data_IF_832339563916
#
_entry.id   IF_832339563916
#
_cell.length_a   1.000
_cell.length_b   1.000
_cell.length_c   1.000
_cell.angle_alpha   90.00
_cell.angle_beta   90.00
_cell.angle_gamma   90.00
#
_symmetry.space_group_name_H-M   'P 1'
#
loop_
_entity.id
_entity.type
_entity.pdbx_description
1 polymer ?
#
# COMPACT_ATOMS: atom_id res chain seq x y z
N UNK A 1 -21.39 -18.52 -5.40
CA UNK A 1 -21.27 -17.28 -6.42
C UNK A 1 -20.36 -16.90 -7.31
N UNK A 2 -21.05 -16.11 -8.41
CA UNK A 2 -19.97 -15.46 -9.41
C UNK A 2 -19.07 -14.80 -8.76
N UNK A 3 -17.83 -14.50 -9.13
CA UNK A 3 -16.46 -13.90 -8.22
C UNK A 3 -15.63 -13.49 -9.41
N UNK A 4 -15.75 -11.92 -9.87
CA UNK A 4 -14.76 -11.35 -10.54
C UNK A 4 -13.21 -11.06 -9.06
N UNK A 5 -11.95 -11.39 -9.88
CA UNK A 5 -11.28 -11.25 -9.31
C UNK A 5 -10.26 -10.09 -9.97
N UNK A 6 -10.23 -8.81 -10.06
CA UNK A 6 -9.70 -7.76 -10.66
C UNK A 6 -8.08 -7.74 -10.28
N UNK A 7 -7.17 -7.90 -10.68
CA UNK A 7 -5.72 -8.11 -10.41
C UNK A 7 -4.72 -7.30 -11.55
N UNK A 8 -3.51 -7.65 -11.63
CA UNK A 8 -2.85 -6.77 -12.66
C UNK A 8 -2.46 -5.33 -12.02
N UNK A 9 -3.09 -4.62 -13.15
CA UNK A 9 -2.71 -3.05 -12.73
C UNK A 9 -1.50 -2.47 -13.80
N UNK A 10 -1.51 -1.07 -13.40
CA UNK A 10 -0.38 -0.45 -14.68
C UNK A 10 1.14 0.21 -13.09
N UNK A 11 0.71 -0.04 -11.74
CA UNK A 11 1.51 0.03 -11.28
C UNK A 11 3.27 -0.62 -11.03
N UNK A 12 3.82 -0.17 -10.36
CA UNK A 12 5.38 -1.40 -9.82
C UNK A 12 4.57 -2.48 -9.28
N UNK A 13 3.79 -2.62 -8.09
CA UNK A 13 3.27 -3.41 -7.63
C UNK A 13 2.85 -4.42 -8.39
N UNK A 14 2.60 -4.48 -9.65
CA UNK A 14 1.90 -5.53 -10.82
C UNK A 14 2.31 -7.22 -10.28
N UNK A 15 3.22 -7.49 -10.77
CA UNK A 15 3.67 -8.77 -9.80
C UNK A 15 2.68 -9.33 -8.73
N UNK A 16 3.09 -8.56 -7.83
CA UNK A 16 2.69 -8.32 -6.16
C UNK A 16 1.20 -8.62 -6.77
N UNK A 17 0.36 -8.17 -7.27
CA UNK A 17 -1.23 -8.24 -7.44
C UNK A 17 -1.40 -9.54 -8.19
N UNK A 18 -0.74 -9.65 -8.92
CA UNK A 18 -0.22 -11.73 -9.36
C UNK A 18 -0.25 -12.58 -8.47
N UNK A 19 0.73 -12.57 -7.41
CA UNK A 19 0.97 -13.29 -6.95
C UNK A 19 -0.25 -13.46 -5.47
N UNK A 20 -0.84 -11.71 -5.14
CA UNK A 20 -1.99 -12.14 -4.34
C UNK A 20 -3.12 -13.06 -4.88
N UNK A 21 -2.81 -12.37 -6.07
CA UNK A 21 -4.67 -13.35 -6.80
C UNK A 21 -4.44 -14.97 -7.08
N UNK A 22 -2.98 -15.72 -6.90
CA UNK A 22 -2.86 -17.03 -7.29
C UNK A 22 -3.76 -17.42 -5.79
N UNK A 23 -3.60 -17.11 -4.59
CA UNK A 23 -4.12 -17.67 -3.39
C UNK A 23 -5.13 -17.16 -3.33
N UNK A 24 -5.67 -15.85 -3.72
CA UNK A 24 -7.11 -15.81 -3.96
C UNK A 24 -8.11 -17.02 -4.32
N UNK A 25 -7.63 -16.16 -5.63
CA UNK A 25 -8.17 -17.24 -6.79
C UNK A 25 -8.60 -18.91 -6.25
N UNK A 26 -7.53 -19.31 -5.76
CA UNK A 26 -7.37 -20.79 -5.36
C UNK A 26 -8.26 -20.86 -4.29
N UNK A 27 -8.67 -19.87 -3.03
CA UNK A 27 -8.82 -20.21 -1.99
C UNK A 27 -10.47 -20.01 -2.72
N UNK A 28 -10.86 -18.98 -3.34
CA UNK A 28 -12.12 -19.18 -3.70
C UNK A 28 -12.43 -20.23 -4.47
N UNK A 29 -11.83 -20.81 -5.16
CA UNK A 29 -12.56 -21.87 -6.04
C UNK A 29 -12.35 -23.37 -4.88
N UNK A 30 -11.76 -23.72 -3.99
CA UNK A 30 -11.77 -24.60 -3.11
C UNK A 30 -13.25 -24.23 -2.56
N UNK A 31 -13.42 -23.22 -2.23
CA UNK A 31 -14.69 -22.84 -1.63
C UNK A 31 -16.20 -23.03 -2.55
N UNK A 32 -15.61 -23.37 -3.73
CA UNK A 32 -16.70 -23.89 -4.66
C UNK A 32 -17.13 -22.47 -5.28
N UNK A 33 -17.01 -21.44 -5.62
CA UNK A 33 -17.28 -20.04 -5.87
C UNK A 33 -16.65 -20.27 -7.67
N UNK A 34 -17.48 -19.77 -8.71
CA UNK A 34 -17.04 -19.55 -10.38
C UNK A 34 -16.58 -17.63 -9.98
N UNK A 35 -14.79 -18.53 -10.37
CA UNK A 35 -13.75 -16.95 -10.28
C UNK A 35 -13.24 -16.82 -11.78
N UNK A 36 -14.14 -15.77 -11.97
CA UNK A 36 -13.05 -15.53 -12.93
C UNK A 36 -11.95 -14.11 -12.49
N UNK A 37 -11.02 -13.98 -13.85
CA UNK A 37 -9.66 -13.43 -13.27
C UNK A 37 -9.22 -11.97 -14.22
N UNK A 38 -9.17 -11.09 -14.51
CA UNK A 38 -9.57 -9.84 -15.07
C UNK A 38 -8.09 -8.78 -14.63
N UNK A 39 -7.09 -9.11 -15.31
CA UNK A 39 -6.07 -8.55 -15.13
C UNK A 39 -6.43 -6.81 -16.16
N UNK A 40 -6.39 -5.94 -15.07
CA UNK A 40 -7.26 -4.44 -15.55
C UNK A 40 -6.10 -3.88 -16.79
N UNK A 41 -5.19 -4.29 -17.62
CA UNK A 41 -4.66 -3.95 -18.34
C UNK A 41 -5.09 -4.68 -19.64
N UNK A 42 -4.96 -5.90 -19.31
CA UNK A 42 -5.07 -6.58 -20.39
C UNK A 42 -6.23 -7.32 -20.83
N UNK A 43 -7.22 -7.19 -19.53
CA UNK A 43 -8.78 -7.85 -19.97
C UNK A 43 -8.76 -9.25 -19.40
N UNK A 44 -10.34 -9.53 -20.05
CA UNK A 44 -10.42 -11.07 -18.83
C UNK A 44 -9.45 -11.86 -19.25
N UNK A 45 -8.67 -12.98 -18.50
CA UNK A 45 -7.55 -13.90 -18.53
C UNK A 45 -8.41 -15.70 -18.92
N UNK A 46 -8.02 -15.79 -20.15
CA UNK A 46 -8.36 -17.34 -20.44
C UNK A 46 -7.33 -18.15 -19.44
N UNK A 47 -7.64 -19.13 -19.15
CA UNK A 47 -7.46 -20.06 -18.39
C UNK A 47 -5.68 -20.56 -18.79
N UNK A 48 -5.13 -20.42 -19.72
CA UNK A 48 -3.75 -20.50 -20.34
C UNK A 48 -3.28 -19.46 -20.03
N UNK A 49 -3.63 -17.71 -19.99
CA UNK A 49 -3.14 -16.92 -19.70
C UNK A 49 -3.21 -16.74 -18.19
N UNK A 50 -3.92 -16.90 -17.34
CA UNK A 50 -3.79 -17.17 -15.79
C UNK A 50 -2.74 -17.83 -15.27
N UNK A 51 -2.58 -19.25 -15.82
CA UNK A 51 -1.48 -20.43 -15.85
C UNK A 51 -0.21 -19.70 -16.14
N UNK A 52 -0.53 -19.10 -16.59
CA UNK A 52 1.09 -18.10 -17.57
C UNK A 52 1.47 -16.73 -16.16
N UNK A 53 0.25 -16.00 -16.19
CA UNK A 53 0.60 -14.67 -15.25
C UNK A 53 1.00 -14.94 -13.66
N UNK A 54 -0.52 -16.17 -12.89
CA UNK A 54 -0.77 -16.51 -11.88
C UNK A 54 0.79 -17.08 -11.40
N UNK A 55 2.02 -17.04 -11.00
CA UNK A 55 3.06 -17.73 -10.65
C UNK A 55 3.45 -17.64 -9.22
N UNK A 56 2.88 -16.75 -8.83
CA UNK A 56 3.23 -16.51 -7.26
C UNK A 56 4.80 -16.06 -6.95
N UNK A 57 4.98 -15.33 -8.47
CA UNK A 57 7.17 -15.22 -7.97
C UNK A 57 6.26 -13.66 -8.25
N UNK A 58 7.36 -12.38 -7.45
CA UNK A 58 7.09 -11.07 -7.83
C UNK A 58 9.04 -11.24 -8.04
N UNK A 59 9.05 -9.72 -9.29
CA UNK A 59 10.35 -9.27 -9.85
C UNK A 59 11.23 -9.02 -8.40
N UNK A 60 12.41 -9.08 -8.56
CA UNK A 60 13.43 -8.29 -7.03
C UNK A 60 13.72 -6.80 -7.53
N UNK A 61 13.57 -6.26 -8.66
CA UNK A 61 13.48 -4.91 -9.21
C UNK A 61 12.45 -4.22 -9.56
N UNK A 62 12.02 -2.92 -9.50
CA UNK A 62 10.77 -2.21 -9.83
C UNK A 62 10.64 -2.11 -11.70
N UNK A 63 9.66 -2.38 -12.12
CA UNK A 63 9.63 -2.24 -13.50
C UNK A 63 10.34 -0.64 -13.87
N UNK A 64 10.59 -0.13 -15.71
CA UNK A 64 11.17 0.54 -15.58
C UNK A 64 10.09 1.90 -16.27
N UNK A 65 10.38 3.20 -16.23
CA UNK A 65 9.61 4.06 -16.35
C UNK A 65 8.64 3.94 -17.79
N UNK A 66 9.50 3.47 -18.65
CA UNK A 66 8.78 2.91 -19.96
C UNK A 66 7.84 2.37 -19.70
N UNK A 67 7.72 0.87 -19.39
CA UNK A 67 7.13 -0.16 -19.12
C UNK A 67 5.68 0.39 -18.44
N UNK A 68 6.17 1.64 -17.37
CA UNK A 68 5.34 1.76 -16.38
C UNK A 68 3.96 2.71 -17.41
N UNK A 69 4.15 3.28 -18.10
CA UNK A 69 3.66 4.38 -19.25
C UNK A 69 2.73 3.49 -19.75
N UNK A 70 3.59 2.68 -20.64
CA UNK A 70 2.92 2.04 -21.52
C UNK A 70 1.72 0.78 -21.04
N UNK A 71 1.57 0.33 -19.59
CA UNK A 71 1.10 -0.39 -19.36
C UNK A 71 -0.13 0.73 -18.33
N UNK A 72 -0.25 2.06 -17.90
CA UNK A 72 -0.98 3.40 -17.58
C UNK A 72 -1.67 3.40 -18.58
N UNK A 73 -1.22 3.85 -20.39
CA UNK A 73 -1.97 3.86 -21.07
C UNK A 73 -3.01 2.63 -21.70
N UNK A 74 -2.58 1.67 -21.28
CA UNK A 74 -3.30 0.55 -21.60
C UNK A 74 -4.44 -0.06 -20.73
N UNK A 75 -4.02 0.44 -19.20
CA UNK A 75 -5.41 0.67 -18.71
C UNK A 75 -7.03 0.62 -19.15
N UNK A 76 -7.63 -0.08 -18.74
CA UNK A 76 -9.16 -0.65 -19.04
C UNK A 76 -9.86 0.30 -18.16
N UNK A 77 -9.85 1.60 -18.19
CA UNK A 77 -10.88 2.24 -17.16
C UNK A 77 -11.58 2.46 -17.52
N UNK A 78 -12.02 2.76 -18.75
CA UNK A 78 -13.24 3.40 -19.63
C UNK A 78 -13.66 1.35 -20.00
N UNK A 79 -13.15 0.46 -20.15
CA UNK A 79 -13.81 -0.37 -20.55
C UNK A 79 -14.10 -2.24 -19.72
N UNK A 80 -13.26 -1.67 -18.38
CA UNK A 80 -13.06 -2.41 -17.18
C UNK A 80 -15.19 -2.84 -16.83
N UNK A 81 -15.79 -1.60 -16.47
CA UNK A 81 -17.63 -2.28 -16.36
C UNK A 81 -18.07 -2.41 -17.48
N UNK A 82 -17.73 -2.28 -18.99
CA UNK A 82 -18.52 -3.17 -19.72
C UNK A 82 -17.94 -4.48 -20.39
N UNK A 83 -17.15 -5.07 -19.12
CA UNK A 83 -17.25 -6.29 -19.46
C UNK A 83 -18.06 -7.52 -18.89
N UNK A 84 -18.65 -8.53 -19.49
CA UNK A 84 -19.09 -9.04 -18.66
C UNK A 84 -19.08 -10.21 -17.46
N UNK A 85 -17.96 -10.28 -17.11
CA UNK A 85 -17.38 -11.28 -16.18
C UNK A 85 -17.60 -9.72 -14.80
N UNK A 86 -17.75 -8.80 -15.03
CA UNK A 86 -18.07 -7.57 -14.13
C UNK A 86 -19.15 -6.79 -14.10
N UNK A 87 -19.69 -7.24 -14.72
CA UNK A 87 -21.79 -6.90 -14.89
C UNK A 87 -22.32 -7.93 -14.22
N UNK A 88 -21.67 -9.36 -14.20
CA UNK A 88 -22.42 -10.51 -14.05
C UNK A 88 -22.06 -10.72 -12.59
N UNK A 89 -21.04 -10.18 -11.97
CA UNK A 89 -20.23 -10.75 -10.66
C UNK A 89 -21.26 -10.54 -9.33
N UNK A 90 -21.29 -11.31 -8.74
CA UNK A 90 -21.77 -11.36 -7.44
C UNK A 90 -21.03 -10.01 -6.87
N UNK A 91 -19.86 -10.46 -6.44
CA UNK A 91 -18.82 -9.53 -5.74
C UNK A 91 -17.68 -9.57 -6.87
N UNK A 92 -16.72 -8.27 -6.98
CA UNK A 92 -15.63 -8.08 -7.07
C UNK A 92 -14.22 -8.28 -5.92
N UNK A 93 -13.22 -9.36 -6.00
CA UNK A 93 -12.63 -8.73 -5.51
C UNK A 93 -11.49 -7.91 -5.54
N UNK A 94 -11.04 -7.31 -5.00
CA UNK A 94 -9.55 -6.30 -5.60
C UNK A 94 -8.88 -6.83 -5.35
N UNK A 95 -7.80 -7.42 -6.08
CA UNK A 95 -6.71 -8.15 -5.57
C UNK A 95 -5.34 -7.49 -6.24
N UNK A 96 -5.55 -5.86 -6.41
CA UNK A 96 -4.84 -4.81 -6.85
C UNK A 96 -3.93 -4.14 -5.90
N UNK A 97 -2.56 -4.12 -6.08
CA UNK A 97 -1.39 -3.21 -4.83
C UNK A 97 -0.71 -1.86 -6.52
N UNK A 98 -0.93 -0.45 -5.29
CA UNK A 98 0.00 -0.04 -6.04
C UNK A 98 -1.16 1.35 -6.71
N UNK A 99 -1.14 2.53 -7.23
CA UNK A 99 -1.52 3.48 -8.12
C UNK A 99 -3.17 3.10 -8.34
N UNK A 100 -3.76 3.33 -9.56
CA UNK A 100 -5.01 3.22 -9.52
C UNK A 100 -6.07 2.35 -8.97
N UNK A 101 -5.07 0.95 -8.56
CA UNK A 101 -5.88 -0.23 -7.83
C UNK A 101 -5.89 0.36 -6.36
N UNK A 102 -5.15 0.98 -5.97
CA UNK A 102 -5.59 1.41 -4.20
C UNK A 102 -5.39 3.01 -4.16
N UNK A 103 -5.26 3.88 -5.06
CA UNK A 103 -5.85 5.95 -4.48
C UNK A 103 -7.30 5.85 -5.01
N UNK A 104 -7.91 5.37 -5.18
CA UNK A 104 -9.69 4.96 -4.85
C UNK A 104 -10.26 5.54 -6.48
N UNK A 105 -9.19 5.22 -7.51
CA UNK A 105 -9.45 5.46 -8.79
C UNK A 105 -10.50 4.11 -9.28
N UNK A 106 -10.10 3.00 -9.37
CA UNK A 106 -10.73 1.62 -9.57
C UNK A 106 -12.43 1.87 -8.74
N UNK A 107 -11.85 2.14 -7.54
CA UNK A 107 -13.06 2.33 -6.55
C UNK A 107 -14.33 3.30 -6.75
N UNK A 108 -14.16 4.11 -7.42
CA UNK A 108 -14.99 5.30 -7.94
C UNK A 108 -15.86 4.81 -9.19
N UNK A 109 -14.78 4.34 -10.32
CA UNK A 109 -15.71 3.64 -11.47
C UNK A 109 -16.33 2.19 -11.12
N UNK A 110 -16.38 1.57 -9.68
CA UNK A 110 -16.69 0.27 -9.35
C UNK A 110 -17.84 0.84 -8.92
N UNK A 111 -18.12 1.94 -7.76
CA UNK A 111 -19.09 2.73 -7.58
C UNK A 111 -20.07 3.07 -8.33
N UNK A 112 -19.54 3.53 -9.77
CA UNK A 112 -20.32 4.12 -10.65
C UNK A 112 -20.90 3.21 -11.39
N UNK A 113 -20.95 1.90 -11.53
CA UNK A 113 -21.38 1.07 -12.36
C UNK A 113 -22.40 -0.20 -10.98
N UNK A 114 -21.90 0.12 -10.07
CA UNK A 114 -22.86 -0.43 -8.67
C UNK A 114 -22.64 -1.72 -8.39
N UNK A 115 -21.07 -2.50 -8.62
CA UNK A 115 -21.05 -3.71 -8.59
C UNK A 115 -20.75 -4.00 -6.70
N UNK A 116 -20.67 -4.37 -5.92
CA UNK A 116 -20.10 -4.81 -4.86
C UNK A 116 -18.78 -5.51 -5.15
N UNK A 117 -17.95 -4.98 -4.23
CA UNK A 117 -16.51 -4.95 -4.48
C UNK A 117 -15.71 -5.09 -2.95
N UNK A 118 -15.02 -5.99 -2.69
CA UNK A 118 -14.07 -5.89 -1.37
C UNK A 118 -13.16 -4.92 -1.43
N UNK A 119 -13.17 -4.70 0.54
CA UNK A 119 -11.91 -3.02 0.69
C UNK A 119 -13.11 -2.02 0.91
N UNK A 120 -11.80 -1.46 0.91
CA UNK A 120 -12.63 0.53 1.13
C UNK A 120 -12.78 0.71 0.28
N UNK A 121 -13.64 2.07 0.20
CA UNK A 121 -14.37 2.52 -0.94
C UNK A 121 -13.38 3.85 -1.76
N UNK A 122 -13.91 4.89 -2.54
CA UNK A 122 -13.33 5.67 -3.38
C UNK A 122 -12.76 6.64 -2.86
N UNK A 123 -13.18 7.25 -1.69
CA UNK A 123 -12.72 8.33 -1.02
C UNK A 123 -11.83 8.09 0.54
N UNK A 124 -11.98 6.71 0.66
CA UNK A 124 -11.05 6.02 1.78
C UNK A 124 -10.03 5.76 1.12
N UNK A 125 -9.64 5.15 0.15
CA UNK A 125 -8.77 4.46 -0.64
C UNK A 125 -7.67 5.74 -0.74
N UNK A 126 -8.37 7.14 -1.30
CA UNK A 126 -7.72 7.70 -1.92
C UNK A 126 -7.00 9.04 -0.67
N UNK A 127 -8.02 9.04 0.43
CA UNK A 127 -7.26 9.59 1.92
C UNK A 127 -6.48 8.40 2.18
N UNK A 128 -6.33 7.83 2.22
CA UNK A 128 -4.96 6.25 2.52
C UNK A 128 -3.74 6.52 1.91
N UNK A 129 -3.95 6.62 0.60
CA UNK A 129 -3.25 7.10 -0.64
C UNK A 129 -2.17 7.87 0.17
N UNK A 130 -2.67 9.28 -0.40
CA UNK A 130 -1.91 10.28 -0.11
C UNK A 130 -1.30 10.75 1.82
N UNK A 131 -0.35 10.56 1.68
CA UNK A 131 0.33 10.83 2.70
C UNK A 131 0.48 12.24 3.90
N UNK A 132 0.20 12.81 3.25
CA UNK A 132 0.33 14.43 4.03
C UNK A 132 -0.87 14.55 4.43
N UNK A 133 -2.11 14.08 3.94
CA UNK A 133 -4.09 14.05 4.10
C UNK A 133 -3.56 13.53 5.29
N UNK A 134 -3.42 11.80 5.38
CA UNK A 134 -3.61 10.89 6.18
C UNK A 134 -2.88 11.48 7.56
N UNK A 135 -1.59 11.76 7.24
CA UNK A 135 -1.01 12.25 8.51
C UNK A 135 -1.34 13.92 9.26
N UNK A 136 -2.50 14.68 8.11
CA UNK A 136 -2.78 15.72 8.74
C UNK A 136 -4.62 14.89 9.55
N UNK A 137 -5.07 14.30 9.40
CA UNK A 137 -6.20 13.66 9.76
C UNK A 137 -5.86 12.70 10.81
N UNK A 138 -4.42 11.93 11.01
CA UNK A 138 -3.65 11.43 11.97
C UNK A 138 -3.75 11.95 13.27
N UNK A 139 -3.32 13.19 12.99
CA UNK A 139 -3.11 14.33 13.80
C UNK A 139 -3.84 15.01 14.54
N UNK A 140 -5.06 15.58 13.49
CA UNK A 140 -6.03 15.74 14.11
C UNK A 140 -6.89 14.89 15.14
N UNK A 141 -7.05 13.37 14.73
CA UNK A 141 -7.82 12.34 15.66
C UNK A 141 -6.96 12.08 17.15
N UNK A 142 -5.68 13.13 16.81
CA UNK A 142 -4.76 12.19 18.17
C UNK A 142 -3.28 11.10 18.01
N UNK A 143 -3.66 10.47 16.42
CA UNK A 143 -2.63 9.33 16.41
C UNK A 143 -1.61 10.28 15.65
N UNK A 144 -0.54 9.32 17.03
CA UNK A 144 0.92 10.26 16.71
C UNK A 144 1.84 9.48 15.16
N UNK A 145 2.25 10.39 14.96
CA UNK A 145 2.72 10.27 12.95
C UNK A 145 3.64 10.94 13.10
N UNK A 146 4.93 10.64 12.58
CA UNK A 146 6.29 11.49 12.81
C UNK A 146 5.99 12.89 12.35
N UNK A 147 6.62 14.22 12.62
CA UNK A 147 7.00 15.34 11.49
C UNK A 147 7.48 15.36 10.53
N UNK A 148 6.59 16.13 9.60
CA UNK A 148 7.50 15.97 8.10
C UNK A 148 7.06 17.83 7.70
N UNK A 149 7.56 17.58 6.38
CA UNK A 149 7.97 18.70 5.47
C UNK A 149 7.12 18.63 3.97
N UNK A 150 6.18 19.30 3.48
CA UNK A 150 6.41 18.72 2.21
C UNK A 150 7.68 19.96 1.28
N UNK A 151 8.28 19.43 -0.09
CA UNK A 151 8.76 20.21 -1.11
C UNK A 151 7.72 21.09 -1.71
N UNK A 152 8.59 22.43 -1.91
CA UNK A 152 9.94 22.81 -1.90
C UNK A 152 10.29 23.27 -0.28
N UNK A 153 11.75 22.74 0.12
CA UNK A 153 11.86 23.17 1.64
C UNK A 153 13.33 22.81 1.53
N UNK A 154 13.66 24.25 2.24
CA UNK A 154 15.57 24.38 2.65
C UNK A 154 16.21 23.37 3.35
N UNK A 155 17.17 22.76 3.23
CA UNK A 155 17.87 22.02 4.19
C UNK A 155 17.82 23.09 5.77
N UNK A 156 18.10 24.12 5.63
CA UNK A 156 17.85 24.29 6.91
C UNK A 156 16.87 24.94 7.79
N UNK A 157 15.46 24.88 6.93
CA UNK A 157 14.06 24.69 7.58
C UNK A 157 13.96 22.81 8.14
N UNK A 158 14.35 21.81 7.20
CA UNK A 158 15.04 20.38 7.84
C UNK A 158 15.20 20.61 8.97
N UNK A 159 16.67 20.97 9.23
CA UNK A 159 17.20 20.90 10.14
C UNK A 159 16.75 21.36 11.18
N UNK A 160 15.93 22.61 11.18
CA UNK A 160 15.55 23.20 12.34
C UNK A 160 13.69 22.78 12.73
N UNK A 161 13.06 22.10 11.82
CA UNK A 161 11.83 21.82 12.29
C UNK A 161 12.12 20.20 12.59
N UNK A 162 12.74 19.21 12.02
CA UNK A 162 12.96 17.77 11.95
C UNK A 162 14.50 17.24 12.53
N UNK A 163 15.42 17.86 12.24
CA UNK A 163 16.52 17.11 12.64
C UNK A 163 17.05 16.25 11.57
N UNK A 164 18.08 15.23 11.16
CA UNK A 164 18.86 14.54 10.46
C UNK A 164 18.66 13.35 11.51
N UNK A 165 18.75 11.63 10.80
CA UNK A 165 18.36 11.30 9.71
C UNK A 165 16.75 11.69 9.04
N UNK A 166 17.02 11.97 8.11
CA UNK A 166 15.10 12.29 7.42
C UNK A 166 14.72 11.20 6.63
N UNK A 167 13.94 11.11 6.25
CA UNK A 167 12.92 10.50 5.11
C UNK A 167 12.84 11.05 4.15
N UNK A 168 12.76 10.83 2.75
CA UNK A 168 12.77 11.49 1.58
C UNK A 168 11.80 10.69 0.94
N UNK A 169 10.52 10.92 0.37
CA UNK A 169 9.45 10.16 -0.28
C UNK A 169 8.49 10.68 -0.95
N UNK A 170 8.19 10.27 -1.87
CA UNK A 170 6.65 10.29 -2.77
C UNK A 170 5.29 9.88 -2.03
N UNK A 171 4.64 11.30 -1.97
CA UNK A 171 3.30 11.11 -1.25
C UNK A 171 2.57 10.19 -1.51
N UNK A 172 1.91 9.82 -2.74
CA UNK A 172 1.16 9.40 -3.10
C UNK A 172 1.77 7.44 -3.95
N UNK A 173 2.84 7.07 -3.30
CA UNK A 173 3.36 5.63 -3.84
C UNK A 173 3.88 5.00 -2.56
N UNK A 174 3.54 3.25 -2.82
CA UNK A 174 3.37 2.52 -1.89
C UNK A 174 5.10 1.90 -2.08
N UNK A 175 5.20 0.85 -1.51
CA UNK A 175 6.46 -0.13 -1.47
C UNK A 175 7.74 0.33 -1.70
N UNK A 176 8.56 1.53 -0.77
CA UNK A 176 9.64 2.08 -0.99
C UNK A 176 9.92 2.59 -2.30
N UNK A 177 8.83 2.66 -2.99
CA UNK A 177 9.65 3.42 -4.46
C UNK A 177 10.16 4.41 -4.16
N UNK A 178 10.96 5.21 -4.79
CA UNK A 178 11.62 6.78 -4.64
C UNK A 178 11.81 6.94 -3.18
N UNK A 179 11.95 6.17 -2.45
CA UNK A 179 12.35 7.01 -0.73
C UNK A 179 13.82 6.32 -1.01
N UNK A 180 14.30 7.51 0.09
CA UNK A 180 15.74 7.83 0.39
C UNK A 180 15.99 8.23 1.73
N UNK A 181 16.32 7.28 2.24
CA UNK A 181 17.09 8.19 4.34
C UNK A 181 18.09 9.40 4.15
N UNK A 182 17.84 10.08 3.98
CA UNK A 182 18.90 11.30 4.28
C UNK A 182 19.39 11.87 5.54
N UNK A 183 20.54 11.41 5.20
CA UNK A 183 21.55 11.48 6.93
C UNK A 183 22.24 12.93 6.86
N UNK A 184 22.42 13.31 5.79
CA UNK A 184 23.54 14.56 5.86
C UNK A 184 22.21 15.75 4.78
N UNK A 185 22.73 17.13 5.39
CA UNK A 185 22.29 17.93 4.45
C UNK A 185 21.80 18.24 3.07
N UNK A 186 23.29 18.18 2.68
CA UNK A 186 24.00 18.15 1.85
C UNK A 186 23.52 16.98 0.07
N UNK A 187 22.64 15.92 0.92
CA UNK A 187 21.85 14.79 0.06
C UNK A 187 20.71 15.34 0.03
N UNK A 188 19.91 16.24 0.47
CA UNK A 188 18.46 16.75 0.43
C UNK A 188 17.86 17.16 -1.34
N UNK A 189 18.62 17.57 -1.95
CA UNK A 189 18.23 18.00 -3.33
C UNK A 189 18.30 16.93 -4.06
N UNK A 190 19.16 15.99 -4.09
CA UNK A 190 18.86 14.94 -4.58
C UNK A 190 18.33 13.83 -4.84
N UNK A 191 17.65 13.71 -3.23
CA UNK A 191 16.94 12.75 -2.60
C UNK A 191 15.52 13.41 -2.91
N UNK A 192 15.03 14.83 -2.87
CA UNK A 192 14.29 15.51 -3.34
C UNK A 192 13.33 14.96 -4.80
N UNK A 193 14.78 15.49 -6.00
CA UNK A 193 14.84 15.34 -7.29
C UNK A 193 14.18 13.92 -7.71
N UNK A 194 14.93 13.08 -7.00
CA UNK A 194 14.87 11.28 -7.19
C UNK A 194 13.72 11.04 -6.82
N UNK A 195 12.68 11.07 -5.82
CA UNK A 195 11.40 11.55 -5.24
C UNK A 195 10.41 11.41 -6.02
N UNK A 196 10.83 13.28 -6.82
CA UNK A 196 9.72 13.62 -7.82
C UNK A 196 9.66 13.25 -8.83
N UNK A 197 10.64 11.63 -9.55
CA UNK A 197 10.54 11.90 -10.31
C UNK A 197 9.08 10.27 -10.73
N UNK A 198 8.24 10.21 -9.16
CA UNK A 198 7.32 9.04 -9.42
C UNK A 198 6.21 9.90 -8.14
N UNK A 199 6.03 11.04 -7.83
CA UNK A 199 4.99 11.94 -8.14
C UNK A 199 5.09 13.42 -8.03
N UNK A 200 4.39 14.15 -8.01
CA UNK A 200 3.90 15.66 -8.19
C UNK A 200 4.59 16.19 -6.71
N UNK A 201 4.10 15.54 -5.59
CA UNK A 201 3.99 15.88 -4.17
C UNK A 201 5.26 14.69 -3.41
N UNK A 202 6.30 15.81 -2.98
CA UNK A 202 7.56 15.03 -2.10
C UNK A 202 7.15 15.67 -0.97
N UNK A 203 7.27 14.39 0.25
CA UNK A 203 7.29 14.23 1.81
C UNK A 203 8.70 14.47 1.74
N UNK A 204 8.66 15.45 3.31
CA UNK A 204 10.43 14.78 3.73
C UNK A 204 9.90 14.51 5.32
N UNK A 205 10.12 13.54 6.08
CA UNK A 205 9.34 13.01 7.22
C UNK A 205 10.80 12.87 8.25
N UNK A 206 10.69 13.19 9.51
CA UNK A 206 11.74 12.85 10.31
C UNK A 206 11.87 11.32 10.41
N UNK A 207 12.83 10.66 10.80
CA UNK A 207 13.44 9.15 10.66
C UNK A 207 13.03 8.58 12.28
N UNK A 208 12.83 7.74 12.23
CA UNK A 208 11.92 7.57 13.42
C UNK A 208 12.70 6.14 13.90
N UNK A 209 13.86 5.89 14.47
CA UNK A 209 14.59 4.65 14.97
C UNK A 209 13.35 3.94 15.61
N UNK A 210 13.70 2.21 15.39
CA UNK A 210 13.35 1.38 15.80
C UNK A 210 12.72 0.48 15.28
N UNK A 211 11.77 -0.38 16.09
CA UNK A 211 11.21 -1.76 15.81
C UNK A 211 10.14 -1.83 14.59
N UNK A 212 9.23 -2.49 13.83
CA UNK A 212 8.42 -1.99 12.62
C UNK A 212 7.53 -2.90 13.19
N UNK A 213 6.53 -2.68 13.76
CA UNK A 213 5.03 -2.72 13.98
C UNK A 213 3.82 -3.29 12.92
N UNK A 214 3.38 -3.87 12.48
CA UNK A 214 1.80 -4.05 11.76
C UNK A 214 0.74 -4.65 12.59
N UNK A 215 -0.13 -4.13 11.98
CA UNK A 215 -1.76 -4.32 12.79
C UNK A 215 -2.38 -4.27 11.30
N UNK A 216 -3.30 -5.69 10.90
CA UNK A 216 -4.32 -5.91 10.38
C UNK A 216 -6.19 -5.44 11.16
N UNK A 217 -6.47 -4.88 10.12
CA UNK A 217 -7.85 -4.52 10.56
C UNK A 217 -9.00 -5.42 9.77
N UNK A 218 -9.65 -5.88 10.32
CA UNK A 218 -10.64 -6.90 10.01
C UNK A 218 -11.90 -6.07 10.24
N UNK A 219 -13.29 -6.07 9.62
CA UNK A 219 -14.63 -5.62 9.99
C UNK A 219 -14.42 -4.32 11.09
N UNK A 220 -13.48 -3.18 11.17
CA UNK A 220 -13.28 -2.65 11.99
C UNK A 220 -12.43 -2.79 13.63
N UNK A 221 -12.25 -4.38 13.32
CA UNK A 221 -11.83 -4.88 14.75
C UNK A 221 -9.96 -5.20 14.37
N UNK A 222 -8.99 -4.92 14.99
CA UNK A 222 -8.16 -5.03 15.40
C UNK A 222 -7.46 -6.59 15.84
N UNK A 223 -6.88 -6.86 14.52
CA UNK A 223 -5.72 -8.03 14.35
C UNK A 223 -4.36 -8.45 15.41
N UNK A 224 -4.16 -9.13 16.20
CA UNK A 224 -2.96 -9.27 16.47
C UNK A 224 -1.88 -8.89 15.87
N UNK A 225 -1.19 -7.98 16.65
CA UNK A 225 0.27 -7.56 16.20
C UNK A 225 1.20 -7.80 15.76
N UNK A 226 1.71 -7.51 14.71
CA UNK A 226 3.07 -8.45 13.79
C UNK A 226 3.91 -7.49 14.12
N UNK A 227 5.19 -8.40 14.36
CA UNK A 227 6.83 -7.67 13.68
C UNK A 227 7.02 -8.05 12.40
N UNK A 228 7.42 -7.15 11.86
CA UNK A 228 8.80 -6.90 10.28
C UNK A 228 9.98 -7.22 10.94
N UNK A 229 10.95 -8.18 10.75
CA UNK A 229 11.93 -7.41 10.95
C UNK A 229 12.97 -7.60 9.63
N UNK A 230 13.28 -6.46 8.85
CA UNK A 230 14.23 -6.08 7.79
C UNK A 230 15.09 -6.95 7.86
N UNK A 231 16.06 -7.42 7.25
CA UNK A 231 17.62 -7.54 6.66
C UNK A 231 18.19 -6.00 6.84
N UNK A 232 17.65 -5.50 5.86
CA UNK A 232 18.26 -3.55 5.57
C UNK A 232 18.06 -2.75 7.06
N UNK A 233 17.86 -1.67 7.01
CA UNK A 233 17.93 -1.16 7.61
C UNK A 233 16.72 0.07 7.23
N UNK A 234 15.98 -0.44 6.36
CA UNK A 234 15.11 0.29 6.34
C UNK A 234 13.74 -1.52 5.39
N UNK A 235 12.71 -1.15 5.50
CA UNK A 235 11.65 -2.42 5.01
C UNK A 235 11.66 -1.40 3.82
N UNK A 236 12.30 -2.21 2.22
CA UNK A 236 12.82 -1.36 1.25
C UNK A 236 12.09 -2.68 -0.37
N UNK A 237 11.91 -2.68 -0.76
CA UNK A 237 11.25 -3.18 -2.09
C UNK A 237 11.90 -4.41 -2.34
N UNK A 238 13.16 -5.01 -1.94
CA UNK A 238 13.91 -6.10 -2.08
C UNK A 238 14.02 -6.68 -0.95
N UNK A 239 13.75 -6.39 0.51
CA UNK A 239 13.14 -6.78 1.66
C UNK A 239 11.79 -7.33 1.57
N UNK A 240 10.92 -6.78 0.86
CA UNK A 240 9.31 -7.02 0.38
C UNK A 240 9.14 -8.70 -0.10
N UNK A 241 10.22 -8.62 -1.32
CA UNK A 241 9.34 -9.56 -2.24
C UNK A 241 10.52 -10.34 -2.45
N UNK A 242 11.62 -9.97 -2.00
CA UNK A 242 12.77 -11.68 -1.46
C UNK A 242 12.76 -12.64 -0.75
N UNK A 243 12.41 -13.51 -0.98
CA UNK A 243 12.14 -14.90 0.06
C UNK A 243 13.90 -14.81 1.25
N UNK A 244 12.97 -14.69 2.12
CA UNK A 244 13.94 -14.74 3.22
C UNK A 244 14.90 -12.98 3.76
N UNK A 245 14.09 -12.33 3.01
CA UNK A 245 14.77 -10.59 3.10
C UNK A 245 14.36 -10.44 4.23
N UNK A 246 13.06 -10.95 5.10
CA UNK A 246 12.54 -10.33 6.36
C UNK A 246 11.35 -11.83 6.99
N UNK A 247 11.59 -11.23 8.29
CA UNK A 247 11.00 -12.45 9.33
C UNK A 247 10.08 -11.69 9.51
N UNK A 248 9.10 -12.15 9.71
CA UNK A 248 7.05 -11.98 10.21
C UNK A 248 7.41 -13.07 11.25
N UNK A 249 6.68 -11.84 12.31
CA UNK A 249 6.57 -12.90 13.63
C UNK A 249 5.43 -12.42 14.16
N UNK A 250 4.01 -12.93 14.54
CA UNK A 250 2.69 -12.72 14.68
C UNK A 250 2.64 -14.03 15.87
N UNK A 251 2.08 -13.38 16.91
CA UNK A 251 1.79 -12.55 17.52
C UNK A 251 3.58 -11.54 17.29
N UNK A 252 3.50 -10.34 17.84
CA UNK A 252 4.87 -10.09 18.32
C UNK A 252 5.20 -9.88 19.27
N UNK A 253 6.61 -9.76 19.43
CA UNK A 253 7.28 -10.07 20.95
C UNK A 253 7.44 -8.36 21.51
N UNK A 254 5.91 -7.80 22.36
CA UNK A 254 5.63 -6.45 22.62
C UNK A 254 4.76 -6.84 23.88
N UNK A 255 4.97 -5.83 24.90
CA UNK A 255 4.71 -5.63 26.01
C UNK A 255 2.94 -5.79 25.76
N UNK A 256 2.15 -5.60 26.70
CA UNK A 256 0.22 -6.07 26.56
C UNK A 256 0.22 -4.78 25.77
N UNK A 257 0.35 -3.58 26.84
CA UNK A 257 0.36 -2.40 26.66
C UNK A 257 0.77 -1.80 25.66
N UNK A 258 1.68 -2.44 24.44
CA UNK A 258 1.71 -1.44 23.41
C UNK A 258 0.97 -2.28 22.41
N UNK A 259 0.82 -3.56 22.39
CA UNK A 259 -0.27 -4.48 21.71
C UNK A 259 -1.44 -3.91 21.66
N UNK A 260 -2.10 -3.35 23.12
CA UNK A 260 -3.01 -2.60 23.24
C UNK A 260 -3.00 -1.48 22.66
N UNK A 261 -2.64 -0.31 22.84
CA UNK A 261 -2.79 1.08 22.06
C UNK A 261 -2.40 0.76 20.74
N UNK A 262 -1.00 -0.45 20.17
CA UNK A 262 -1.18 -0.27 18.56
C UNK A 262 -2.96 -0.58 18.03
N UNK A 263 -3.38 -1.57 18.56
CA UNK A 263 -4.58 -2.03 18.25
C UNK A 263 -5.47 -0.85 17.96
N UNK A 264 -5.63 -0.09 19.23
CA UNK A 264 -6.65 0.96 19.54
C UNK A 264 -6.40 2.00 18.30
N UNK A 265 -4.96 2.45 18.12
CA UNK A 265 -4.65 3.09 16.99
C UNK A 265 -4.59 3.26 15.60
N UNK A 266 -4.88 1.90 15.24
CA UNK A 266 -4.75 1.40 14.41
C UNK A 266 -6.55 1.31 14.10
N UNK A 267 -7.48 1.05 15.04
CA UNK A 267 -9.11 1.30 14.84
C UNK A 267 -9.40 2.79 14.32
N UNK A 268 -8.75 3.82 15.11
CA UNK A 268 -8.46 5.36 15.08
C UNK A 268 -8.09 5.31 13.59
N UNK A 269 -7.16 5.21 13.12
CA UNK A 269 -6.54 5.40 12.10
C UNK A 269 -7.25 4.56 10.80
N UNK A 270 -8.00 3.50 11.16
CA UNK A 270 -8.72 3.36 9.75
C UNK A 270 -10.25 4.13 9.71
N UNK A 271 -10.82 4.61 11.18
CA UNK A 271 -11.82 4.84 11.06
C UNK A 271 -12.28 6.26 10.35
N UNK A 272 -10.43 7.15 10.81
CA UNK A 272 -10.54 8.70 10.38
C UNK A 272 -10.32 8.54 8.78
N UNK A 273 -9.92 7.89 8.45
CA UNK A 273 -9.30 7.82 7.16
C UNK A 273 -10.46 7.02 6.08
N UNK A 274 -11.98 6.47 6.78
CA UNK A 274 -13.06 6.21 6.00
C UNK A 274 -12.74 4.77 5.56
N UNK A 275 -12.06 3.88 6.14
CA UNK A 275 -11.70 2.67 5.31
C UNK A 275 -12.99 1.77 5.99
N UNK A 276 -13.19 0.80 5.07
CA UNK A 276 -14.09 -0.13 5.24
C UNK A 276 -13.20 -1.61 4.98
N UNK A 277 -14.28 -3.00 5.40
CA UNK A 277 -13.83 -4.19 4.88
C UNK A 277 -12.80 -4.60 6.08
N UNK A 278 -11.24 -4.19 5.43
CA UNK A 278 -9.92 -4.69 6.02
C UNK A 278 -9.15 -3.83 5.42
N UNK A 279 -7.98 -3.49 6.28
CA UNK A 279 -6.58 -1.94 6.22
C UNK A 279 -5.52 -3.03 6.70
N UNK A 280 -4.43 -2.25 7.12
CA UNK A 280 -3.33 -2.36 7.53
C UNK A 280 -2.63 -1.43 7.87
N UNK A 281 -2.12 -1.13 9.42
CA UNK A 281 -1.73 0.21 9.90
C UNK A 281 -0.15 -0.46 10.52
N UNK A 282 0.96 0.62 9.78
CA UNK A 282 2.08 -0.02 10.24
C UNK A 282 2.71 1.36 10.91
N UNK A 283 3.66 1.03 12.09
CA UNK A 283 3.86 1.41 13.25
C UNK A 283 5.49 1.52 12.90
N UNK A 284 6.12 2.72 13.38
CA UNK A 284 7.55 2.26 14.01
C UNK A 284 7.48 2.63 15.60
N UNK A 285 7.90 1.70 16.30
CA UNK A 285 7.70 1.67 17.71
C UNK A 285 9.59 2.06 18.14
N UNK A 286 9.73 3.07 19.10
CA UNK A 286 10.61 3.45 19.18
C UNK A 286 11.30 2.91 20.91
N UNK A 287 12.65 2.95 20.77
CA UNK A 287 13.46 2.45 22.18
C UNK A 287 12.61 2.45 23.04
N UNK A 288 12.12 4.08 23.52
CA UNK A 288 10.91 4.31 24.69
C UNK A 288 9.82 3.76 24.43
N UNK A 289 9.46 2.46 23.60
CA UNK A 289 7.82 2.35 23.81
C UNK A 289 7.19 3.43 22.89
N UNK A 290 7.54 4.38 22.42
CA UNK A 290 6.36 5.43 21.81
C UNK A 290 6.03 4.32 20.08
N UNK A 291 5.13 4.75 19.86
CA UNK A 291 4.21 4.42 18.65
C UNK A 291 3.98 5.71 17.85
N UNK A 292 4.33 5.63 16.55
CA UNK A 292 3.93 6.20 15.31
C UNK A 292 3.99 5.95 14.08
N UNK A 293 2.59 5.79 13.81
CA UNK A 293 2.04 5.49 12.56
C UNK A 293 2.94 6.22 10.85
#
# INVERSE_FOLDING_TARGET
MKITVLTGGSSEERDVAFASAVQIVGGLRERGHQVAVVDTVTGVLSPEEERGVLKGSVGTTPPSTRELVARERAFLLSGLGALREVQEADVLFLALHGGRGEDGTIQALLDTIGVPYTGSRSLGSALAMDKDVSKRLFRDAGVPTAPWLMAPVSAGDVTKELGWPVVVKPSKQGSTVGLTVVKRPEDLEAAVWYASEFDDEVMIEQFIPGRELTVGILEGQALPVGEIIPKHEIFDYECKYTQGMSEEIFPADVSESVAAESGRLSVISHRVLKLGGYSRVDFRLTPNGGLSV
#
